data_IF_839808341240
#
_entry.id   IF_839808341240
#
_cell.length_a   1.000
_cell.length_b   1.000
_cell.length_c   1.000
_cell.angle_alpha   90.00
_cell.angle_beta   90.00
_cell.angle_gamma   90.00
#
_symmetry.space_group_name_H-M   'P 1'
#
loop_
_entity.id
_entity.type
_entity.pdbx_description
1 polymer ?
#
# COMPACT_ATOMS: atom_id res chain seq x y z
N UNK A 1 19.84 7.56 20.37
CA UNK A 1 19.30 6.08 19.85
C UNK A 1 18.39 6.11 18.95
N UNK A 2 17.54 7.14 19.27
CA UNK A 2 16.17 7.23 17.78
C UNK A 2 16.68 7.46 16.66
N UNK A 3 17.95 7.84 16.42
CA UNK A 3 18.62 8.43 15.16
C UNK A 3 18.72 6.95 14.15
N UNK A 4 18.95 5.93 14.65
CA UNK A 4 18.82 4.51 14.29
C UNK A 4 17.67 4.06 13.81
N UNK A 5 16.60 4.29 14.57
CA UNK A 5 15.47 4.08 14.38
C UNK A 5 14.29 5.06 13.11
N UNK A 6 15.15 6.20 13.46
CA UNK A 6 14.43 6.71 11.97
C UNK A 6 15.07 6.90 11.25
N UNK A 7 16.15 6.44 10.68
CA UNK A 7 17.28 5.85 9.54
C UNK A 7 16.24 4.42 9.09
N UNK A 8 15.93 3.75 9.72
CA UNK A 8 15.12 2.37 9.39
C UNK A 8 13.79 2.60 8.97
N UNK A 9 13.38 3.41 9.54
CA UNK A 9 12.17 4.30 9.41
C UNK A 9 12.03 4.87 7.91
N UNK A 10 13.04 5.92 7.32
CA UNK A 10 13.82 6.35 6.19
C UNK A 10 13.89 5.09 5.19
N UNK A 11 14.14 3.86 5.57
CA UNK A 11 14.57 2.84 4.62
C UNK A 11 13.13 2.39 4.00
N UNK A 12 12.46 2.24 5.48
CA UNK A 12 11.01 1.03 5.19
C UNK A 12 10.12 2.17 4.21
N UNK A 13 9.81 3.63 4.49
CA UNK A 13 9.35 4.72 3.82
C UNK A 13 9.69 4.31 2.23
N UNK A 14 11.08 4.31 2.00
CA UNK A 14 11.50 4.26 0.44
C UNK A 14 11.35 3.29 -0.13
N UNK A 15 11.01 2.28 0.41
CA UNK A 15 10.46 0.72 -0.07
C UNK A 15 9.25 0.87 -0.36
N UNK A 16 8.70 1.63 0.15
CA UNK A 16 6.97 1.99 0.19
C UNK A 16 6.62 2.37 -1.37
N UNK A 17 7.27 3.91 -0.86
CA UNK A 17 7.66 4.53 -2.04
C UNK A 17 8.19 3.95 -3.88
N UNK A 18 9.00 3.14 -3.78
CA UNK A 18 9.15 2.22 -4.77
C UNK A 18 7.82 1.46 -5.03
N UNK A 19 6.81 0.35 -4.20
CA UNK A 19 6.35 -0.13 -4.49
C UNK A 19 4.87 0.51 -5.05
N UNK A 20 4.76 2.15 -4.09
CA UNK A 20 3.53 3.06 -5.08
C UNK A 20 3.88 3.21 -6.14
N UNK A 21 5.28 3.38 -6.55
CA UNK A 21 5.49 4.09 -8.00
C UNK A 21 5.06 2.72 -9.10
N UNK A 22 5.09 1.39 -8.59
CA UNK A 22 5.14 0.11 -9.21
C UNK A 22 3.36 0.59 -9.22
N UNK A 23 3.11 0.60 -8.13
CA UNK A 23 1.57 0.69 -8.23
C UNK A 23 0.90 1.98 -9.79
N UNK A 24 1.29 2.96 -9.59
CA UNK A 24 0.65 3.57 -10.54
C UNK A 24 1.32 3.50 -12.08
N UNK A 25 2.42 2.80 -12.38
CA UNK A 25 2.47 2.32 -13.42
C UNK A 25 1.59 1.04 -13.63
N UNK A 26 0.89 0.48 -13.10
CA UNK A 26 -0.18 -0.68 -13.09
C UNK A 26 -1.36 0.18 -13.35
N UNK A 27 -1.36 1.18 -12.99
CA UNK A 27 -3.14 1.67 -12.89
C UNK A 27 -2.84 2.80 -14.02
N UNK A 28 -1.88 2.75 -15.01
CA UNK A 28 -1.99 3.54 -16.51
C UNK A 28 -1.79 2.35 -17.46
N UNK A 29 -1.69 0.77 -16.89
CA UNK A 29 -1.04 -0.02 -18.21
C UNK A 29 -2.92 -0.37 -18.63
N UNK A 30 -3.03 -0.31 -19.41
CA UNK A 30 -4.49 -1.59 -19.86
C UNK A 30 -4.45 -3.38 -19.77
N UNK A 31 -3.34 -3.46 -18.84
CA UNK A 31 -3.15 -4.99 -19.16
C UNK A 31 -2.73 -5.62 -17.00
N UNK A 32 -3.52 -4.66 -16.60
CA UNK A 32 -3.44 -4.34 -14.80
C UNK A 32 -3.60 -6.04 -14.79
N UNK A 33 -2.61 -6.61 -13.82
CA UNK A 33 -2.85 -8.14 -13.30
C UNK A 33 -3.26 -8.08 -11.78
N UNK A 34 -4.54 -9.12 -11.95
CA UNK A 34 -4.93 -8.95 -10.26
C UNK A 34 -4.09 -9.80 -9.34
N UNK A 35 -3.47 -10.44 -10.00
CA UNK A 35 -1.83 -11.47 -9.33
C UNK A 35 -0.88 -9.67 -8.33
N UNK A 36 -0.76 -9.43 -9.38
CA UNK A 36 0.09 -8.43 -9.11
C UNK A 36 -0.56 -7.28 -8.35
N UNK A 37 -1.79 -7.18 -8.55
CA UNK A 37 -2.07 -6.08 -7.59
C UNK A 37 -2.51 -6.23 -6.42
N UNK A 38 -2.90 -7.92 -6.22
CA UNK A 38 -3.14 -8.24 -4.87
C UNK A 38 -2.04 -8.56 -4.05
N UNK A 39 -0.40 -8.91 -5.02
CA UNK A 39 0.50 -9.08 -3.75
C UNK A 39 1.12 -7.42 -3.77
N UNK A 40 0.80 -6.61 -4.24
CA UNK A 40 1.48 -5.03 -4.24
C UNK A 40 0.28 -4.69 -2.87
N UNK A 41 -0.48 -5.17 -3.11
CA UNK A 41 -1.55 -4.97 -1.88
C UNK A 41 -1.22 -5.19 -0.21
N UNK A 42 -1.03 -6.79 -0.64
CA UNK A 42 -0.24 -7.12 0.62
C UNK A 42 1.28 -6.73 1.43
N UNK A 43 1.87 -6.97 0.27
CA UNK A 43 3.34 -6.32 0.73
C UNK A 43 3.30 -4.65 1.78
N UNK A 44 2.41 -3.63 0.74
CA UNK A 44 2.35 -2.66 1.30
C UNK A 44 1.80 -2.84 2.36
N UNK A 45 0.69 -3.47 2.71
CA UNK A 45 -0.13 -3.58 3.82
C UNK A 45 1.23 -3.99 5.17
N UNK A 46 1.50 -5.10 4.87
CA UNK A 46 3.00 -5.64 5.56
C UNK A 46 3.86 -4.78 6.16
N UNK A 47 3.70 -3.11 4.95
CA UNK A 47 5.19 -2.90 5.72
C UNK A 47 4.43 -1.07 5.74
N UNK A 48 3.15 -1.06 5.82
CA UNK A 48 2.30 -0.08 6.81
C UNK A 48 2.39 -0.87 8.35
N UNK A 49 2.60 -1.68 8.69
CA UNK A 49 2.15 -2.28 9.90
C UNK A 49 3.39 -2.23 10.62
N UNK A 50 4.68 -2.60 9.72
CA UNK A 50 6.06 -2.46 9.86
C UNK A 50 6.47 -1.11 10.27
N UNK A 51 6.43 0.29 9.52
CA UNK A 51 6.09 1.62 10.08
C UNK A 51 5.48 2.00 11.02
N UNK A 52 4.24 1.22 11.46
CA UNK A 52 3.62 1.68 13.02
C UNK A 52 4.30 1.38 14.49
N UNK A 53 5.07 0.00 14.13
CA UNK A 53 5.70 -0.42 14.74
C UNK A 53 7.03 0.21 15.15
N UNK A 54 7.46 0.81 13.71
CA UNK A 54 8.83 1.61 14.06
C UNK A 54 8.65 2.96 14.46
N UNK A 55 7.57 3.60 14.15
CA UNK A 55 6.55 4.94 14.89
C UNK A 55 6.59 4.86 16.57
N UNK A 56 6.03 3.62 16.69
CA UNK A 56 5.75 3.40 18.73
C UNK A 56 6.72 3.82 18.92
N UNK A 57 8.14 2.63 18.78
CA UNK A 57 9.65 2.71 19.27
C UNK A 57 10.00 3.93 18.77
N UNK A 58 10.34 4.65 18.17
CA UNK A 58 10.65 6.01 17.62
C UNK A 58 9.95 7.08 18.90
N UNK A 59 8.65 6.70 18.78
CA UNK A 59 7.65 7.86 19.86
C UNK A 59 8.35 7.72 21.65
N UNK A 60 8.41 6.33 21.86
CA UNK A 60 9.19 5.67 23.29
C UNK A 60 10.34 6.30 23.29
N UNK A 61 11.25 6.34 22.51
CA UNK A 61 12.74 7.03 22.99
C UNK A 61 13.09 9.05 22.30
N UNK A 62 12.07 9.47 21.98
CA UNK A 62 11.86 10.69 21.11
C UNK A 62 11.77 11.73 22.66
N UNK A 63 12.29 13.10 23.04
CA UNK A 63 12.15 13.79 24.28
C UNK A 63 10.69 14.36 23.91
N UNK A 64 10.08 14.78 25.22
CA UNK A 64 8.95 15.57 25.29
C UNK A 64 8.84 16.77 24.22
N UNK A 65 10.20 17.32 24.08
CA UNK A 65 9.96 18.50 23.32
C UNK A 65 9.84 18.63 21.97
N UNK A 66 10.38 17.37 21.56
CA UNK A 66 10.59 17.01 19.50
C UNK A 66 9.19 15.59 19.60
N UNK A 67 8.49 15.16 20.44
CA UNK A 67 7.77 14.50 20.56
C UNK A 67 5.96 14.75 19.35
N UNK A 68 5.87 16.05 19.84
CA UNK A 68 4.67 16.99 18.49
C UNK A 68 5.04 16.75 17.19
N UNK A 69 6.54 17.23 17.06
CA UNK A 69 6.60 16.79 15.81
C UNK A 69 6.85 15.51 14.83
N UNK A 70 7.26 14.32 15.95
CA UNK A 70 7.68 13.08 15.31
C UNK A 70 5.97 13.04 15.44
N UNK A 71 5.24 12.80 16.10
CA UNK A 71 3.53 12.54 16.14
C UNK A 71 3.36 13.33 14.47
N UNK A 72 3.69 14.72 14.36
CA UNK A 72 2.92 15.25 13.16
C UNK A 72 3.14 13.87 12.05
N UNK A 73 4.83 13.84 11.90
CA UNK A 73 5.31 13.81 10.43
C UNK A 73 4.89 12.26 10.17
N UNK A 74 4.46 11.37 11.11
CA UNK A 74 3.81 9.99 11.17
C UNK A 74 2.62 9.82 10.88
N UNK A 75 1.72 10.79 11.50
CA UNK A 75 0.46 10.73 11.25
C UNK A 75 0.09 11.19 9.79
N UNK A 76 1.26 12.32 8.92
CA UNK A 76 0.94 12.99 7.87
C UNK A 76 1.02 11.61 6.54
N UNK A 77 2.41 10.72 7.11
CA UNK A 77 2.69 9.58 6.47
C UNK A 77 1.67 8.16 6.34
N UNK A 78 1.29 8.00 7.66
CA UNK A 78 0.31 7.11 7.23
C UNK A 78 -0.87 7.63 7.00
N UNK A 79 -1.48 8.61 6.70
CA UNK A 79 -2.39 9.67 6.14
C UNK A 79 -2.57 8.93 4.65
N UNK A 80 -1.24 9.26 3.92
CA UNK A 80 -1.14 9.15 2.58
C UNK A 80 -0.72 7.81 2.43
N UNK A 81 -0.31 7.30 2.95
CA UNK A 81 -0.15 5.55 2.98
C UNK A 81 -1.75 4.77 2.81
N UNK A 82 -2.38 5.16 3.91
CA UNK A 82 -3.82 4.77 4.02
C UNK A 82 -4.90 5.17 2.90
N UNK A 83 -4.53 6.23 2.34
CA UNK A 83 -4.90 7.32 1.19
C UNK A 83 -4.94 6.02 -0.41
N UNK A 84 -3.55 6.01 -0.31
CA UNK A 84 -2.58 5.17 -1.36
C UNK A 84 -3.32 3.18 -1.08
N UNK A 85 -3.29 2.82 -0.53
CA UNK A 85 -3.96 1.40 0.27
C UNK A 85 -5.18 1.44 -0.12
N UNK A 86 -6.02 2.31 -0.11
CA UNK A 86 -7.64 2.20 -0.50
C UNK A 86 -7.60 2.42 -1.98
N UNK A 87 -6.76 3.13 -2.53
CA UNK A 87 -7.10 2.95 -4.03
C UNK A 87 -6.64 2.33 -4.91
N UNK A 88 -5.18 1.46 -4.31
CA UNK A 88 -4.68 -0.34 -4.76
C UNK A 88 -5.99 -1.28 -4.23
N UNK A 89 -6.57 -1.14 -3.45
CA UNK A 89 -7.89 -1.91 -2.82
C UNK A 89 -9.10 -1.65 -4.03
N UNK A 90 -9.53 -0.80 -4.43
CA UNK A 90 -10.10 0.15 -5.77
C UNK A 90 -10.02 -0.94 -6.73
N UNK A 91 -8.87 -0.60 -7.35
CA UNK A 91 -8.49 -1.26 -8.30
C UNK A 91 -8.14 -3.20 -8.56
N UNK A 92 -7.55 -3.16 -7.27
CA UNK A 92 -7.84 -4.65 -6.92
C UNK A 92 -9.63 -5.58 -7.46
N UNK A 93 -10.49 -4.91 -6.63
CA UNK A 93 -11.70 -5.26 -6.68
C UNK A 93 -12.53 -4.86 -7.97
N UNK A 94 -11.71 -3.82 -8.89
CA UNK A 94 -12.49 -3.60 -10.42
C UNK A 94 -11.89 -4.35 -11.32
N UNK A 95 -10.16 -5.32 -11.35
CA UNK A 95 -9.80 -6.09 -12.45
C UNK A 95 -10.45 -7.08 -12.12
N UNK A 96 -10.59 -7.59 -10.51
CA UNK A 96 -11.41 -9.03 -10.56
C UNK A 96 -13.05 -8.89 -10.98
N UNK A 97 -13.91 -8.25 -11.04
CA UNK A 97 -14.81 -7.82 -10.77
C UNK A 97 -15.03 -8.48 -12.91
N UNK A 98 -14.18 -7.45 -13.28
CA UNK A 98 -14.22 -7.04 -15.16
C UNK A 98 -13.85 -8.73 -15.39
N UNK A 99 -12.64 -10.12 -14.71
CA UNK A 99 -12.53 -11.02 -14.96
C UNK A 99 -13.86 -11.68 -14.93
N UNK A 100 -14.35 -11.88 -13.52
CA UNK A 100 -15.60 -12.68 -13.12
C UNK A 100 -17.03 -12.17 -14.57
N UNK A 101 -17.24 -11.34 -14.83
CA UNK A 101 -17.58 -10.51 -16.11
C UNK A 101 -17.90 -11.02 -17.39
N UNK A 102 -16.14 -11.36 -17.41
CA UNK A 102 -15.99 -12.10 -18.94
C UNK A 102 -15.93 -13.60 -18.91
N UNK A 103 -15.89 -14.02 -17.73
CA UNK A 103 -15.79 -15.31 -17.64
C UNK A 103 -17.40 -15.81 -17.88
N UNK A 104 -18.50 -14.84 -16.62
CA UNK A 104 -19.91 -15.40 -17.10
C UNK A 104 -20.26 -15.36 -18.33
N UNK A 105 -19.92 -14.17 -19.16
CA UNK A 105 -20.24 -14.39 -20.77
C UNK A 105 -19.74 -14.98 -21.47
N UNK A 106 -18.07 -15.72 -21.31
CA UNK A 106 -18.27 -16.75 -22.14
C UNK A 106 -18.89 -18.13 -21.94
N UNK A 107 -19.42 -18.17 -20.65
CA UNK A 107 -19.81 -19.76 -19.87
C UNK A 107 -21.53 -19.49 -20.93
N UNK A 108 -21.47 -18.37 -20.92
CA UNK A 108 -23.27 -18.20 -21.55
C UNK A 108 -23.61 -18.32 -22.86
N UNK A 109 -22.81 -17.78 -23.95
CA UNK A 109 -22.40 -18.07 -25.33
C UNK A 109 -21.53 -19.73 -25.03
N UNK A 110 -21.44 -19.94 -24.63
CA UNK A 110 -20.67 -21.69 -25.05
C UNK A 110 -21.84 -22.38 -24.71
N UNK A 111 -23.12 -21.55 -23.90
CA UNK A 111 -24.22 -22.84 -23.55
C UNK A 111 -25.38 -22.73 -24.90
N UNK A 112 -25.19 -21.93 -25.87
CA UNK A 112 -26.14 -21.47 -27.26
C UNK A 112 -25.87 -22.26 -28.15
N UNK A 113 -24.88 -23.17 -27.93
CA UNK A 113 -24.47 -23.82 -29.30
C UNK A 113 -24.68 -25.61 -29.36
#
# INVERSE_FOLDING_TARGET
MDTKMKAVRAGHKGAVTKLLKKFEEIQQSSEADHEEISTLLEVVTQKKRTLENINEKILEQTSDEDVAVEIQESDEYMFNLEYKLRQITKLSKSVQNQRLSSTVTLLRQSKDV
#
